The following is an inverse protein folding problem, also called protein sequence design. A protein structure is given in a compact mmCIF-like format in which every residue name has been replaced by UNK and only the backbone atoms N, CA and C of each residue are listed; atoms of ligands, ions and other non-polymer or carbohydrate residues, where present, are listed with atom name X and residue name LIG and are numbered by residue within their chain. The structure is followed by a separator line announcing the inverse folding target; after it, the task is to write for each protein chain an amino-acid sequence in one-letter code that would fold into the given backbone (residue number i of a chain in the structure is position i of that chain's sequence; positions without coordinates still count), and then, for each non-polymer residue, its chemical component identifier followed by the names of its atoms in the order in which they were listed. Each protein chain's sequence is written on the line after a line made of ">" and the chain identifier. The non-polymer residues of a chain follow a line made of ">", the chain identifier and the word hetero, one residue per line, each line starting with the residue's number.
data_IF_360009747976
#
_entry.id   IF_360009747976
#
_cell.length_a   1.000
_cell.length_b   1.000
_cell.length_c   1.000
_cell.angle_alpha   90.00
_cell.angle_beta   90.00
_cell.angle_gamma   90.00
#
_symmetry.space_group_name_H-M   'P 1'
#
loop_
_entity.id
_entity.type
_entity.pdbx_description
1 polymer ?
#
# COMPACT_ATOMS: atom_id res chain seq x y z
N UNK A 1 -22.49 -26.15 -4.85
CA UNK A 1 -22.21 -25.23 -4.16
C UNK A 1 -20.55 -25.25 -4.06
N UNK A 2 -19.85 -26.90 -3.88
CA UNK A 2 -18.49 -26.71 -3.48
C UNK A 2 -17.58 -26.26 -4.37
N UNK A 3 -17.68 -26.46 -5.94
CA UNK A 3 -17.28 -25.67 -6.81
C UNK A 3 -16.60 -24.35 -6.85
N UNK A 4 -17.78 -23.24 -6.18
CA UNK A 4 -17.69 -21.80 -6.03
C UNK A 4 -17.35 -21.91 -4.84
N UNK A 5 -16.77 -22.68 -3.63
CA UNK A 5 -15.91 -21.99 -2.48
C UNK A 5 -14.56 -22.57 -2.75
N UNK A 6 -14.18 -23.61 -3.50
CA UNK A 6 -13.12 -23.87 -3.94
C UNK A 6 -12.39 -22.66 -4.84
N UNK A 7 -12.92 -22.13 -5.87
CA UNK A 7 -12.33 -21.34 -6.26
C UNK A 7 -12.52 -19.49 -6.01
N UNK A 8 -13.81 -19.42 -4.53
CA UNK A 8 -13.21 -18.53 -4.10
C UNK A 8 -11.82 -18.29 -2.81
N UNK A 9 -11.56 -19.70 -2.53
CA UNK A 9 -10.31 -20.24 -1.95
C UNK A 9 -9.14 -19.53 -2.73
N UNK A 10 -9.34 -20.11 -3.74
CA UNK A 10 -7.95 -19.66 -4.84
C UNK A 10 -7.81 -18.11 -4.55
N UNK A 11 -8.76 -17.92 -5.15
CA UNK A 11 -9.05 -15.96 -5.36
C UNK A 11 -8.74 -15.54 -4.13
N UNK A 12 -8.63 -15.66 -3.11
CA UNK A 12 -8.54 -15.37 -1.71
C UNK A 12 -7.23 -15.20 -1.33
N UNK A 13 -6.36 -16.74 -1.68
CA UNK A 13 -5.01 -16.73 -1.68
C UNK A 13 -3.92 -16.10 -2.72
N UNK A 14 -4.49 -15.83 -4.20
CA UNK A 14 -4.13 -14.98 -4.53
C UNK A 14 -3.59 -13.71 -4.40
N UNK A 15 -5.19 -12.95 -3.60
CA UNK A 15 -5.23 -11.53 -3.26
C UNK A 15 -4.09 -11.51 -1.97
N UNK A 16 -4.34 -12.05 -0.88
CA UNK A 16 -3.40 -12.38 0.35
C UNK A 16 -2.00 -12.19 -0.22
N UNK A 17 -1.51 -13.34 -1.28
CA UNK A 17 0.06 -12.82 -1.65
C UNK A 17 0.14 -12.18 -1.66
N UNK A 18 -0.33 -10.82 -2.84
CA UNK A 18 0.11 -10.00 -2.85
C UNK A 18 0.23 -8.88 -2.14
N UNK A 19 -0.87 -9.23 -1.15
CA UNK A 19 -0.60 -7.93 0.18
C UNK A 19 0.23 -8.32 1.26
N UNK A 20 0.42 -9.44 1.10
CA UNK A 20 1.80 -9.76 1.96
C UNK A 20 3.08 -9.61 1.43
N UNK A 21 3.35 -9.65 0.14
CA UNK A 21 4.48 -9.31 -0.92
C UNK A 21 4.79 -8.10 -0.59
N UNK A 22 3.78 -7.04 -0.97
CA UNK A 22 4.00 -5.60 -0.50
C UNK A 22 4.23 -4.80 0.61
N UNK A 23 3.57 -5.44 1.81
CA UNK A 23 3.90 -5.48 2.95
C UNK A 23 5.40 -5.78 3.63
N UNK A 24 6.13 -6.84 3.07
CA UNK A 24 7.21 -7.22 3.29
C UNK A 24 8.34 -6.27 2.54
N UNK A 25 8.19 -6.36 0.75
CA UNK A 25 8.81 -5.23 0.41
C UNK A 25 8.70 -3.52 0.82
N UNK A 26 7.58 -3.54 1.82
CA UNK A 26 7.26 -1.89 2.26
C UNK A 26 8.45 -1.66 3.42
N UNK A 27 8.31 -2.69 4.33
CA UNK A 27 9.25 -2.89 5.03
C UNK A 27 10.73 -3.16 5.02
N UNK A 28 11.20 -3.51 4.35
CA UNK A 28 12.44 -3.99 3.72
C UNK A 28 12.82 -1.99 3.07
N UNK A 29 12.21 -1.73 2.03
CA UNK A 29 12.20 0.03 1.62
C UNK A 29 12.25 0.83 3.02
N UNK A 30 11.53 0.56 4.46
CA UNK A 30 11.65 1.45 5.34
C UNK A 30 12.72 1.21 6.35
N UNK A 31 13.62 0.06 6.04
CA UNK A 31 14.70 -0.07 6.66
C UNK A 31 15.86 0.71 5.55
N UNK A 32 16.23 0.24 4.05
CA UNK A 32 17.21 0.18 3.30
C UNK A 32 17.06 1.80 2.94
N UNK A 33 16.11 2.52 2.53
CA UNK A 33 15.80 3.81 1.67
C UNK A 33 16.20 4.55 2.92
N UNK A 34 15.73 5.12 4.25
CA UNK A 34 16.17 6.02 5.19
C UNK A 34 18.05 5.99 5.39
N UNK A 35 18.09 4.67 5.78
CA UNK A 35 19.69 4.36 6.01
C UNK A 35 20.49 4.36 4.65
N UNK A 36 19.90 4.29 3.54
CA UNK A 36 20.61 4.67 2.26
C UNK A 36 20.72 6.24 2.19
N UNK A 37 19.71 7.23 1.75
CA UNK A 37 19.25 8.38 1.98
C UNK A 37 20.54 9.08 3.35
N UNK A 38 20.85 8.41 4.38
CA UNK A 38 21.60 8.68 5.52
C UNK A 38 23.55 8.85 4.82
N UNK A 39 23.57 7.59 4.41
CA UNK A 39 25.16 7.60 4.10
C UNK A 39 25.53 8.22 2.74
N UNK A 40 24.23 8.35 1.93
CA UNK A 40 24.81 9.12 0.65
C UNK A 40 24.83 10.61 0.86
N UNK A 41 23.55 10.88 2.03
CA UNK A 41 24.01 12.37 2.17
C UNK A 41 24.86 12.82 3.01
N UNK A 42 25.42 12.18 3.92
CA UNK A 42 26.51 12.13 4.29
C UNK A 42 27.87 12.45 3.64
N UNK A 43 28.05 11.57 2.93
CA UNK A 43 29.17 11.81 1.90
C UNK A 43 29.49 12.97 0.90
N UNK A 44 28.16 12.45 -0.30
CA UNK A 44 28.14 13.24 -1.16
C UNK A 44 27.03 14.90 -0.78
N UNK A 45 26.34 14.72 -0.26
CA UNK A 45 25.75 16.28 -0.18
C UNK A 45 26.56 17.44 0.52
N UNK A 46 26.84 16.69 2.16
CA UNK A 46 26.60 17.44 3.39
C UNK A 46 28.36 17.15 3.93
N UNK A 47 29.05 16.91 3.18
CA UNK A 47 30.50 16.46 3.58
C UNK A 47 30.55 16.18 4.88
N UNK A 48 30.22 15.16 5.31
CA UNK A 48 30.46 14.71 6.84
C UNK A 48 29.60 15.30 7.95
N UNK A 49 28.76 16.01 7.39
CA UNK A 49 27.52 16.45 8.48
C UNK A 49 26.33 16.20 8.79
N UNK A 50 26.61 14.91 9.80
CA UNK A 50 25.83 14.10 10.31
C UNK A 50 24.13 14.42 10.38
N UNK A 51 24.30 15.61 10.75
CA UNK A 51 23.01 16.53 11.59
C UNK A 51 22.33 17.03 10.36
N UNK A 52 22.57 17.02 8.90
CA UNK A 52 22.10 17.33 8.06
C UNK A 52 21.50 15.94 7.64
N UNK A 53 22.42 15.13 6.71
CA UNK A 53 22.73 13.90 6.56
C UNK A 53 20.98 13.12 7.64
N UNK A 54 21.14 13.06 8.71
CA UNK A 54 20.43 12.31 9.81
C UNK A 54 18.43 13.40 9.39
N UNK A 55 18.27 14.53 9.25
CA UNK A 55 17.55 15.24 8.82
C UNK A 55 16.93 14.82 7.73
N UNK A 56 17.72 14.30 6.16
CA UNK A 56 17.46 14.01 5.03
C UNK A 56 16.71 12.60 5.15
N UNK A 57 17.54 11.70 6.18
CA UNK A 57 16.99 10.26 6.18
C UNK A 57 15.38 10.27 7.25
N UNK A 58 15.21 11.26 8.18
CA UNK A 58 14.03 11.57 8.70
C UNK A 58 12.98 12.40 7.69
N UNK A 59 13.36 12.39 6.72
CA UNK A 59 12.48 13.01 5.63
C UNK A 59 12.17 11.82 5.01
N UNK A 60 13.03 10.95 4.24
CA UNK A 60 13.15 10.41 3.46
C UNK A 60 12.10 9.07 3.95
N UNK A 61 12.18 8.51 5.18
CA UNK A 61 11.46 7.86 5.90
C UNK A 61 9.58 8.29 5.93
N UNK A 62 9.18 9.62 5.81
CA UNK A 62 8.19 9.87 5.96
C UNK A 62 7.74 9.35 4.61
N UNK A 63 8.85 9.57 3.52
CA UNK A 63 8.01 10.08 1.89
C UNK A 63 7.91 8.45 1.89
N UNK A 64 8.59 7.35 2.28
CA UNK A 64 8.40 5.99 1.71
C UNK A 64 7.17 5.82 2.86
N UNK A 65 6.60 6.15 4.28
CA UNK A 65 5.53 6.09 4.47
C UNK A 65 4.13 6.62 3.66
N UNK A 66 4.46 8.08 3.33
CA UNK A 66 3.58 8.57 2.23
C UNK A 66 2.98 8.10 1.21
N UNK A 67 3.99 7.33 0.52
CA UNK A 67 4.06 6.63 -0.73
C UNK A 67 3.51 5.16 -0.59
N UNK A 68 3.92 4.54 0.36
CA UNK A 68 2.96 3.36 1.07
C UNK A 68 1.70 3.53 1.20
N UNK A 69 0.93 4.70 2.12
CA UNK A 69 -0.26 5.17 1.96
C UNK A 69 -0.67 5.01 0.24
N UNK A 70 -0.56 5.76 -0.26
CA UNK A 70 -1.23 6.19 -1.88
C UNK A 70 -0.99 4.94 -2.66
N UNK A 71 0.22 3.96 -2.51
CA UNK A 71 0.06 3.11 -3.16
C UNK A 71 -0.72 1.96 -2.71
N UNK A 72 -1.42 1.73 -1.24
CA UNK A 72 -2.15 1.00 -1.05
C UNK A 72 -3.61 1.39 -0.93
N UNK A 73 -3.64 2.75 -1.14
CA UNK A 73 -4.90 2.99 -1.89
C UNK A 73 -5.15 3.04 -3.07
N UNK A 74 -4.44 3.30 -4.42
CA UNK A 74 -4.40 2.76 -5.06
C UNK A 74 -5.32 1.52 -5.67
N UNK A 75 -4.14 0.42 -5.21
CA UNK A 75 -4.68 -0.62 -5.01
C UNK A 75 -5.89 -1.41 -4.40
N UNK A 76 -6.24 -0.26 -3.17
CA UNK A 76 -7.75 -0.79 -2.76
C UNK A 76 -8.86 -0.05 -3.68
N UNK A 77 -8.93 0.88 -4.36
CA UNK A 77 -9.21 0.99 -5.29
C UNK A 77 -9.07 0.15 -6.71
N UNK A 78 -8.61 -0.68 -7.45
CA UNK A 78 -8.22 -1.01 -8.49
C UNK A 78 -8.84 -2.63 -8.28
N UNK A 79 -8.94 -3.21 -6.76
CA UNK A 79 -9.57 -3.97 -6.41
C UNK A 79 -10.96 -4.54 -6.11
N UNK A 80 -12.07 -3.19 -5.92
CA UNK A 80 -13.43 -3.13 -6.30
C UNK A 80 -13.85 -4.18 -6.98
N UNK A 81 -14.64 -5.57 -6.66
CA UNK A 81 -16.09 -6.15 -7.83
C UNK A 81 -16.28 -4.62 -7.76
N UNK A 82 -16.36 -4.94 -9.13
CA UNK A 82 -17.54 -4.14 -10.06
C UNK A 82 -19.12 -4.41 -9.46
N UNK A 83 -19.31 -3.61 -8.73
CA UNK A 83 -20.59 -3.79 -8.26
C UNK A 83 -21.22 -3.78 -9.04
N UNK A 84 -22.58 -4.66 -9.42
CA UNK A 84 -23.86 -4.68 -10.43
C UNK A 84 -24.64 -3.22 -9.80
N UNK A 85 -25.10 -3.14 -11.31
CA UNK A 85 -26.02 -1.64 -11.18
C UNK A 85 -26.30 -1.73 -10.21
N UNK A 86 -26.94 -0.88 -8.86
CA UNK A 86 -27.78 -0.57 -8.65
C UNK A 86 -29.33 -0.37 -8.73
N UNK A 87 -29.95 -1.65 -9.59
CA UNK A 87 -31.25 -1.46 -10.27
C UNK A 87 -32.21 -1.99 -8.88
N UNK A 88 -33.22 -0.66 -8.90
CA UNK A 88 -34.44 -1.06 -8.31
C UNK A 88 -34.65 -2.30 -7.01
N UNK A 89 -34.36 -1.19 -6.03
CA UNK A 89 -35.75 -1.73 -4.69
C UNK A 89 -36.24 -0.47 -3.66
N UNK A 90 -35.85 0.73 -4.70
CA UNK A 90 -36.74 2.02 -3.76
C UNK A 90 -38.07 2.14 -4.86
N UNK A 91 -38.15 0.83 -4.75
CA UNK A 91 -40.19 1.06 -5.39
C UNK A 91 -40.86 -0.01 -4.10
N UNK A 92 -40.83 0.70 -3.07
CA UNK A 92 -41.64 -0.17 -1.62
C UNK A 92 -42.12 1.00 -0.62
N UNK A 93 -41.26 2.19 -1.00
CA UNK A 93 -41.89 3.65 -0.04
C UNK A 93 -43.30 4.18 -0.92
N UNK A 94 -44.20 3.52 -1.90
CA UNK A 94 -45.42 4.52 -2.22
C UNK A 94 -46.55 2.70 -2.39
N UNK A 95 -46.43 2.34 -1.18
CA UNK A 95 -47.59 1.45 -1.16
C UNK A 95 -47.92 0.92 0.77
N UNK A 96 -47.76 1.91 1.90
CA UNK A 96 -48.68 1.73 3.23
C UNK A 96 -48.47 3.20 3.49
#
# INVERSE_FOLDING_TARGET
>A
MSEKVAAANLVNKGEQGSALAKLLAFSIALAVVPISTYFISLWYIFNGNGIFAAISAVTSANLVLVLYIILSVLEDQGNQPRSEPAKTSIESRKSR
#
